data_IF_101309388736
#
_entry.id   IF_101309388736
#
_cell.length_a   1.000
_cell.length_b   1.000
_cell.length_c   1.000
_cell.angle_alpha   90.00
_cell.angle_beta   90.00
_cell.angle_gamma   90.00
#
_symmetry.space_group_name_H-M   'P 1'
#
loop_
_entity.id
_entity.type
_entity.pdbx_description
1 polymer ?
#
# COMPACT_ATOMS: atom_id res chain seq x y z
N UNK A 1 -7.80 -17.65 2.81
CA UNK A 1 -7.29 -17.04 3.41
C UNK A 1 -6.07 -16.10 2.31
N UNK A 2 -5.42 -14.68 3.13
CA UNK A 2 -5.08 -14.30 1.45
C UNK A 2 -3.44 -14.69 1.51
N UNK A 3 -2.89 -15.53 2.80
CA UNK A 3 -2.04 -15.99 2.96
C UNK A 3 -1.79 -17.52 1.87
N UNK A 4 -2.34 -18.23 1.76
CA UNK A 4 -2.99 -19.46 0.55
C UNK A 4 -2.84 -18.55 -0.65
N UNK A 5 -3.78 -17.50 -0.92
CA UNK A 5 -3.59 -16.89 -2.14
C UNK A 5 -2.36 -16.82 -2.79
N UNK A 6 -1.63 -15.85 -1.80
CA UNK A 6 -0.38 -15.78 -2.35
C UNK A 6 0.81 -16.88 -2.14
N UNK A 7 0.47 -18.00 -1.65
CA UNK A 7 1.23 -19.31 -1.83
C UNK A 7 1.07 -19.68 -3.07
N UNK A 8 -0.17 -19.43 -3.49
CA UNK A 8 -0.61 -19.95 -4.68
C UNK A 8 0.17 -19.30 -5.83
N UNK A 9 0.11 -18.60 -6.00
CA UNK A 9 0.57 -16.83 -6.83
C UNK A 9 1.59 -15.73 -5.88
N UNK A 10 2.62 -16.01 -5.98
CA UNK A 10 3.74 -15.05 -5.32
C UNK A 10 4.69 -14.32 -6.32
N UNK A 11 3.40 -14.23 -7.50
CA UNK A 11 3.97 -12.87 -8.47
C UNK A 11 2.64 -12.25 -8.42
N UNK A 12 1.41 -12.00 -7.64
CA UNK A 12 0.21 -11.60 -7.31
C UNK A 12 0.64 -10.53 -6.41
N UNK A 13 0.42 -9.03 -6.34
CA UNK A 13 0.32 -8.22 -5.47
C UNK A 13 -0.80 -7.62 -4.25
N UNK A 14 -1.76 -8.75 -5.09
CA UNK A 14 -3.54 -7.87 -4.20
C UNK A 14 -3.38 -8.97 -3.45
N UNK A 15 -2.70 -9.95 -3.17
CA UNK A 15 -3.35 -11.01 -2.03
C UNK A 15 -2.41 -10.34 -0.68
N UNK A 16 -0.93 -9.60 -0.95
CA UNK A 16 -0.31 -9.54 -0.46
C UNK A 16 -0.87 -7.31 -0.03
N UNK A 17 -0.95 -6.90 -0.32
CA UNK A 17 -1.29 -5.50 0.17
C UNK A 17 -2.59 -6.11 1.05
N UNK A 18 -3.99 -6.67 0.43
CA UNK A 18 -4.60 -7.21 1.64
C UNK A 18 -3.76 -8.16 2.81
N UNK A 19 -3.14 -8.45 2.83
CA UNK A 19 -2.11 -9.11 4.26
C UNK A 19 -1.54 -7.97 4.93
N UNK A 20 -0.93 -7.23 4.34
CA UNK A 20 -0.52 -5.91 4.89
C UNK A 20 -1.24 -4.94 5.66
N UNK A 21 -2.84 -5.00 5.37
CA UNK A 21 -3.75 -4.40 5.71
C UNK A 21 -4.42 -5.31 6.89
N UNK A 22 -4.28 -6.38 6.83
CA UNK A 22 -4.96 -7.06 8.01
C UNK A 22 -4.05 -6.72 9.06
N UNK A 23 -2.53 -6.80 8.83
CA UNK A 23 -1.82 -6.28 10.12
C UNK A 23 -1.89 -5.15 10.52
N UNK A 24 -1.87 -4.34 9.33
CA UNK A 24 -1.95 -2.92 10.12
C UNK A 24 -3.55 -2.34 10.87
N UNK A 25 -4.66 -3.14 11.11
CA UNK A 25 -5.50 -3.35 11.33
C UNK A 25 -5.82 -3.88 13.05
N UNK A 26 -4.86 -5.04 12.41
CA UNK A 26 -4.31 -5.60 14.01
C UNK A 26 -3.12 -5.06 14.97
N UNK A 27 -2.83 -3.52 14.49
CA UNK A 27 -1.78 -3.14 15.07
C UNK A 27 -0.59 -3.38 14.84
N UNK A 28 -0.11 -4.59 14.12
CA UNK A 28 0.89 -4.78 13.94
C UNK A 28 1.64 -4.53 12.17
N UNK A 29 1.94 -3.26 12.84
CA UNK A 29 2.59 -2.28 11.71
C UNK A 29 3.92 -2.34 11.28
N UNK A 30 4.63 -3.21 12.23
CA UNK A 30 5.82 -3.29 11.51
C UNK A 30 5.83 -4.74 10.58
N UNK A 31 4.99 -5.98 11.07
CA UNK A 31 4.55 -7.15 10.15
C UNK A 31 3.78 -6.41 8.75
N UNK A 32 3.35 -5.48 8.97
CA UNK A 32 2.38 -4.84 7.67
C UNK A 32 3.53 -3.92 6.80
N UNK A 33 4.54 -2.96 7.42
CA UNK A 33 5.53 -2.83 6.19
C UNK A 33 6.34 -4.23 6.06
N UNK A 34 6.69 -4.86 6.68
CA UNK A 34 7.49 -6.16 6.18
C UNK A 34 6.67 -6.74 4.50
N UNK A 35 5.32 -6.86 4.88
CA UNK A 35 4.69 -7.26 3.47
C UNK A 35 4.69 -6.33 2.53
N UNK A 36 4.54 -4.88 2.55
CA UNK A 36 4.71 -4.25 1.91
C UNK A 36 6.09 -4.30 0.87
N UNK A 37 7.14 -4.62 1.90
CA UNK A 37 8.42 -3.90 1.59
C UNK A 37 9.27 -5.68 0.78
N UNK A 38 8.33 -6.56 0.83
CA UNK A 38 8.19 -7.87 0.07
C UNK A 38 7.50 -7.68 -1.59
N UNK A 39 6.22 -7.10 -1.72
CA UNK A 39 5.72 -6.94 -2.42
C UNK A 39 6.63 -5.56 -3.61
N UNK A 40 7.12 -5.11 -2.89
CA UNK A 40 7.50 -3.60 -3.87
C UNK A 40 8.76 -4.35 -4.83
N UNK A 41 9.15 -5.96 -4.19
CA UNK A 41 10.56 -6.03 -5.39
C UNK A 41 9.42 -7.12 -6.20
N UNK A 42 8.59 -7.14 -6.42
CA UNK A 42 7.21 -7.59 -7.41
C UNK A 42 6.72 -6.53 -8.71
N UNK A 43 7.34 -6.88 -9.43
CA UNK A 43 6.99 -6.29 -10.76
C UNK A 43 5.67 -6.43 -11.32
N UNK A 44 5.03 -5.78 -12.36
CA UNK A 44 4.01 -5.88 -13.11
C UNK A 44 3.93 -7.11 -13.68
N UNK A 45 2.50 -7.90 -13.01
CA UNK A 45 2.37 -9.58 -13.67
C UNK A 45 2.67 -9.43 -15.19
N UNK A 46 3.58 -10.19 -15.63
CA UNK A 46 3.42 -10.47 -17.21
C UNK A 46 2.62 -11.11 -18.18
N UNK A 47 2.30 -12.31 -17.02
CA UNK A 47 1.32 -13.40 -17.63
C UNK A 47 -0.44 -13.03 -17.66
N UNK A 48 -0.64 -12.15 -16.76
CA UNK A 48 -1.79 -12.02 -16.26
C UNK A 48 -2.61 -10.75 -16.38
N UNK A 49 -3.81 -10.61 -17.91
CA UNK A 49 -3.99 -9.76 -18.24
C UNK A 49 -5.63 -8.83 -17.76
N UNK A 50 -6.39 -9.81 -16.94
CA UNK A 50 -7.55 -9.94 -16.18
C UNK A 50 -7.19 -9.93 -15.01
N UNK A 51 -8.55 -9.15 -14.48
CA UNK A 51 -8.08 -8.99 -13.28
C UNK A 51 -6.96 -8.56 -12.12
N UNK A 52 -6.61 -7.81 -12.75
CA UNK A 52 -5.28 -6.75 -11.99
C UNK A 52 -5.40 -5.85 -11.48
N UNK A 53 -5.75 -5.74 -10.38
CA UNK A 53 -6.03 -4.32 -9.67
C UNK A 53 -4.64 -3.51 -9.95
N UNK A 54 -4.49 -2.84 -11.01
CA UNK A 54 -3.43 -2.13 -12.06
C UNK A 54 -2.63 -0.80 -10.73
N UNK A 55 -3.83 0.04 -9.68
CA UNK A 55 -3.52 0.63 -8.94
C UNK A 55 -2.64 0.54 -7.48
N UNK A 56 -2.96 -0.83 -7.06
CA UNK A 56 -1.86 -1.34 -6.09
C UNK A 56 -0.37 -1.73 -6.41
N UNK A 57 -0.28 -1.94 -7.64
CA UNK A 57 1.08 -1.98 -8.65
C UNK A 57 1.95 -0.54 -8.74
N UNK A 58 0.90 0.34 -9.00
CA UNK A 58 1.33 1.88 -9.09
C UNK A 58 1.35 2.55 -7.90
N UNK A 59 0.50 2.55 -7.57
CA UNK A 59 0.92 3.15 -6.03
C UNK A 59 0.17 2.70 -4.39
N UNK A 60 -0.91 1.67 -4.74
CA UNK A 60 -1.55 0.57 -3.26
C UNK A 60 -0.74 0.50 -2.44
N UNK A 61 0.82 0.31 -2.88
CA UNK A 61 1.75 0.18 -1.12
C UNK A 61 2.46 1.57 -0.93
N UNK A 62 2.14 2.70 -1.40
CA UNK A 62 2.96 3.54 -1.05
C UNK A 62 1.76 4.52 -0.31
N UNK A 63 0.60 4.13 -0.35
CA UNK A 63 -0.48 4.61 0.55
C UNK A 63 -0.52 3.81 1.56
N UNK A 64 -0.68 2.19 1.48
CA UNK A 64 -0.41 1.77 2.79
C UNK A 64 0.64 1.77 3.64
N UNK A 65 1.54 2.13 2.97
CA UNK A 65 3.16 2.46 4.13
C UNK A 65 2.86 3.75 4.37
N UNK A 66 2.19 4.77 3.81
CA UNK A 66 2.27 6.08 4.51
C UNK A 66 1.38 5.76 6.03
N UNK A 67 0.33 5.07 5.45
CA UNK A 67 -0.37 4.65 6.97
C UNK A 67 0.05 4.18 8.13
N UNK A 68 0.97 2.88 7.57
CA UNK A 68 1.53 2.16 8.39
C UNK A 68 2.62 2.73 9.13
N UNK A 69 3.61 3.77 8.44
CA UNK A 69 4.34 4.46 9.29
C UNK A 69 3.79 5.67 10.18
N UNK A 70 3.06 5.97 9.49
CA UNK A 70 1.80 7.22 10.61
C UNK A 70 2.00 6.42 11.95
N UNK A 71 1.14 5.46 11.79
CA UNK A 71 0.46 4.78 12.87
C UNK A 71 1.94 4.16 13.87
N UNK A 72 3.14 4.27 13.25
CA UNK A 72 4.41 3.87 13.88
C UNK A 72 4.67 4.55 14.50
N UNK A 73 4.30 5.81 14.61
CA UNK A 73 5.56 7.44 14.96
C UNK A 73 5.82 8.05 13.39
N UNK A 74 6.22 7.58 12.86
CA UNK A 74 7.08 7.98 11.83
C UNK A 74 6.19 8.65 10.54
N UNK A 75 5.82 10.12 11.08
CA UNK A 75 5.03 11.50 11.14
C UNK A 75 5.58 11.70 9.66
N UNK A 76 6.78 12.03 10.05
CA UNK A 76 7.37 12.63 8.52
C UNK A 76 7.74 12.05 7.24
N UNK A 77 8.53 10.36 7.67
CA UNK A 77 8.02 9.37 6.52
C UNK A 77 7.07 9.04 5.40
N UNK A 78 5.55 9.44 6.71
CA UNK A 78 4.19 9.62 6.17
C UNK A 78 3.48 10.99 5.28
N UNK A 79 4.38 11.65 5.68
CA UNK A 79 3.86 13.10 4.98
C UNK A 79 4.57 13.29 3.70
N UNK A 80 5.89 12.48 3.77
CA UNK A 80 6.83 12.64 2.30
C UNK A 80 6.08 11.84 1.32
N UNK A 81 5.65 10.18 1.90
CA UNK A 81 5.11 9.96 1.07
C UNK A 81 3.60 10.29 0.39
N UNK A 82 2.48 10.78 1.25
CA UNK A 82 1.45 11.44 0.94
C UNK A 82 1.31 12.45 0.22
N UNK A 83 2.52 13.86 0.22
CA UNK A 83 2.74 14.54 -0.54
C UNK A 83 3.38 13.74 -2.19
N UNK A 84 4.21 13.01 -2.66
CA UNK A 84 4.88 12.66 -3.36
C UNK A 84 3.09 11.83 -4.42
N UNK A 85 2.70 11.29 -3.24
CA UNK A 85 1.16 10.69 -4.08
C UNK A 85 0.07 11.81 -4.59
N UNK A 86 -0.10 13.26 -3.81
CA UNK A 86 -0.44 14.38 -4.47
C UNK A 86 0.08 14.70 -5.79
N UNK A 87 1.04 14.39 -5.53
CA UNK A 87 1.94 15.11 -7.53
C UNK A 87 1.25 13.89 -8.30
N UNK A 88 1.05 12.99 -8.39
CA UNK A 88 0.54 11.85 -9.52
C UNK A 88 -0.23 12.36 -10.05
N UNK A 89 -1.04 12.03 -11.34
CA UNK A 89 -1.71 12.43 -12.09
C UNK A 89 -2.38 10.90 -11.91
N UNK A 90 -2.44 9.71 -11.77
CA UNK A 90 -3.08 8.30 -11.74
C UNK A 90 -3.55 7.83 -10.54
N UNK A 91 -3.69 8.71 -9.83
CA UNK A 91 -4.33 8.65 -8.45
C UNK A 91 -5.73 9.11 -8.60
N UNK A 92 -6.79 7.81 -8.06
CA UNK A 92 -8.03 8.29 -8.16
C UNK A 92 -8.25 9.70 -7.03
N UNK A 93 -9.66 9.92 -7.12
CA UNK A 93 -9.82 10.86 -6.50
C UNK A 93 -10.36 11.15 -5.19
N UNK A 94 -10.78 9.49 -4.92
CA UNK A 94 -10.88 8.92 -3.75
C UNK A 94 -9.48 8.61 -2.98
N UNK A 95 -8.78 8.30 -3.56
CA UNK A 95 -7.46 8.10 -2.57
C UNK A 95 -6.47 9.39 -2.25
N UNK A 96 -6.99 10.47 -3.21
CA UNK A 96 -6.44 11.86 -2.99
C UNK A 96 -7.04 12.61 -1.75
N UNK A 97 -8.29 12.42 -1.77
CA UNK A 97 -9.14 12.70 -0.21
C UNK A 97 -8.84 11.69 1.01
N UNK A 98 -8.43 10.75 0.78
CA UNK A 98 -7.52 9.91 1.55
C UNK A 98 -6.56 10.72 2.15
N UNK A 99 -5.73 11.00 1.46
CA UNK A 99 -4.59 11.66 1.52
C UNK A 99 -4.19 12.81 2.03
N UNK A 100 -5.41 13.92 1.04
CA UNK A 100 -5.17 15.36 1.77
C UNK A 100 -5.85 15.34 3.05
N UNK A 101 -6.90 14.61 3.49
CA UNK A 101 -7.80 14.09 4.86
C UNK A 101 -6.53 14.10 6.15
N UNK A 102 -5.02 13.09 5.59
CA UNK A 102 -4.45 12.18 6.43
C UNK A 102 -3.39 13.64 6.29
N UNK A 103 -2.95 14.48 5.40
CA UNK A 103 -2.34 15.48 5.68
C UNK A 103 -2.67 16.50 6.37
N UNK A 104 -3.62 16.81 6.71
CA UNK A 104 -4.51 17.57 7.36
C UNK A 104 -4.41 17.27 8.91
N UNK A 105 -4.05 16.00 9.38
CA UNK A 105 -3.68 15.59 10.41
C UNK A 105 -2.34 15.75 11.21
N UNK A 106 -1.26 15.65 10.24
CA UNK A 106 -0.16 16.09 10.46
C UNK A 106 0.44 17.71 10.37
N UNK A 107 -0.62 18.71 10.48
CA UNK A 107 -0.19 19.96 10.63
C UNK A 107 -1.06 20.70 12.10
#
# INVERSE_FOLDING_TARGET
>A
MFITAWEYRPNRLEPILQLARGYRESGAMMTALMWIERGRQIGFPSNDRLFVDTWIYLWGFDLESAACMWWNGDHEGATVIWLRLLERTDLTESARAVVTSNLALSN
#
